data_IF_359792007237
#
_entry.id   IF_359792007237
#
_cell.length_a   1.000
_cell.length_b   1.000
_cell.length_c   1.000
_cell.angle_alpha   90.00
_cell.angle_beta   90.00
_cell.angle_gamma   90.00
#
_symmetry.space_group_name_H-M   'P 1'
#
loop_
_entity.id
_entity.type
_entity.pdbx_description
1 polymer ?
#
# COMPACT_ATOMS: atom_id res chain seq x y z
N UNK A 1 47.35 -19.70 -52.31
CA UNK A 1 46.65 -19.64 -51.52
C UNK A 1 46.91 -20.38 -50.34
N UNK A 2 47.55 -20.56 -49.19
CA UNK A 2 47.64 -21.29 -48.03
C UNK A 2 46.57 -21.23 -47.34
N UNK A 3 45.76 -22.17 -47.36
CA UNK A 3 44.79 -22.17 -45.85
C UNK A 3 45.35 -22.48 -44.89
N UNK A 4 45.43 -21.29 -43.61
CA UNK A 4 46.16 -21.98 -42.56
C UNK A 4 45.04 -22.70 -42.02
N UNK A 5 45.92 -23.49 -41.46
CA UNK A 5 45.00 -24.93 -40.56
C UNK A 5 44.85 -24.05 -39.39
N UNK A 6 43.78 -23.96 -39.02
CA UNK A 6 43.21 -23.59 -37.58
C UNK A 6 43.73 -24.97 -36.46
N UNK A 7 44.45 -24.32 -35.68
CA UNK A 7 44.96 -25.38 -34.34
C UNK A 7 43.38 -26.18 -33.65
N UNK A 8 43.65 -27.48 -33.07
CA UNK A 8 42.85 -28.30 -32.76
C UNK A 8 42.58 -27.93 -31.20
N UNK A 9 43.21 -27.35 -30.88
CA UNK A 9 43.29 -26.14 -29.65
C UNK A 9 42.12 -25.16 -29.42
N UNK A 10 41.73 -24.75 -30.18
CA UNK A 10 40.93 -23.31 -30.70
C UNK A 10 39.60 -23.69 -31.01
N UNK A 11 39.60 -25.28 -31.44
CA UNK A 11 37.97 -25.95 -31.55
C UNK A 11 37.78 -26.35 -30.60
N UNK A 12 38.54 -26.63 -29.28
CA UNK A 12 38.28 -27.08 -28.31
C UNK A 12 37.79 -26.04 -27.30
N UNK A 13 38.11 -24.67 -27.56
CA UNK A 13 37.89 -23.81 -26.92
C UNK A 13 36.58 -23.21 -27.55
N UNK A 14 36.45 -23.05 -28.57
CA UNK A 14 35.16 -22.27 -29.84
C UNK A 14 34.09 -23.62 -28.75
N UNK A 15 34.32 -25.08 -28.89
CA UNK A 15 33.64 -26.01 -28.28
C UNK A 15 33.08 -25.86 -26.78
N UNK A 16 34.58 -25.28 -25.80
CA UNK A 16 33.76 -24.95 -24.70
C UNK A 16 33.02 -24.33 -24.49
N UNK A 17 33.22 -23.07 -25.58
CA UNK A 17 32.90 -22.05 -24.85
C UNK A 17 31.21 -21.72 -25.51
N UNK A 18 30.56 -22.67 -26.91
CA UNK A 18 29.27 -22.84 -27.46
C UNK A 18 28.51 -23.79 -26.38
N UNK A 19 29.37 -24.37 -25.73
CA UNK A 19 28.60 -25.51 -24.90
C UNK A 19 28.29 -24.61 -23.77
N UNK A 20 29.15 -23.85 -22.75
CA UNK A 20 28.76 -22.93 -21.81
C UNK A 20 27.96 -21.84 -22.25
N UNK A 21 28.16 -21.11 -23.17
CA UNK A 21 26.81 -19.84 -23.75
C UNK A 21 25.81 -20.45 -23.69
N UNK A 22 25.86 -21.98 -24.47
CA UNK A 22 24.28 -22.73 -24.59
C UNK A 22 23.91 -23.13 -23.04
N UNK A 23 24.86 -23.38 -22.36
CA UNK A 23 23.74 -23.68 -20.88
C UNK A 23 23.29 -22.82 -20.40
N UNK A 24 24.59 -21.61 -20.34
CA UNK A 24 24.37 -20.23 -19.66
C UNK A 24 22.80 -19.79 -20.41
N UNK A 25 22.86 -19.36 -21.81
CA UNK A 25 20.98 -18.60 -22.12
C UNK A 25 20.16 -19.88 -21.66
N UNK A 26 20.51 -21.31 -21.96
CA UNK A 26 19.03 -22.36 -21.21
C UNK A 26 18.52 -22.38 -20.11
N UNK A 27 19.28 -21.90 -18.88
CA UNK A 27 19.25 -21.84 -18.08
C UNK A 27 18.83 -20.70 -17.60
N UNK A 28 19.14 -19.15 -18.12
CA UNK A 28 18.76 -18.76 -17.94
C UNK A 28 17.28 -18.25 -18.45
N UNK A 29 16.60 -18.82 -19.38
CA UNK A 29 15.65 -18.68 -19.96
C UNK A 29 14.52 -19.60 -19.71
N UNK A 30 14.79 -20.38 -19.01
CA UNK A 30 14.53 -21.55 -18.16
C UNK A 30 13.71 -20.72 -16.72
N UNK A 31 15.02 -20.28 -15.96
CA UNK A 31 14.98 -19.70 -14.61
C UNK A 31 14.02 -18.09 -15.09
N UNK A 32 14.34 -17.23 -16.39
CA UNK A 32 13.52 -16.14 -16.47
C UNK A 32 11.93 -16.69 -16.46
N UNK A 33 11.75 -17.35 -17.17
CA UNK A 33 10.35 -17.94 -17.54
C UNK A 33 9.13 -18.71 -16.58
N UNK A 34 10.40 -19.26 -15.60
CA UNK A 34 9.40 -19.67 -13.98
C UNK A 34 9.38 -18.45 -13.18
N UNK A 35 10.44 -17.67 -13.24
CA UNK A 35 10.22 -16.41 -12.15
C UNK A 35 9.65 -15.39 -12.69
N UNK A 36 9.07 -15.06 -14.01
CA UNK A 36 8.44 -13.68 -14.46
C UNK A 36 6.60 -14.21 -13.72
N UNK A 37 6.30 -13.22 -13.26
CA UNK A 37 4.88 -12.78 -12.38
C UNK A 37 3.89 -13.15 -13.62
N UNK A 38 2.77 -13.56 -13.98
CA UNK A 38 2.01 -13.73 -15.02
C UNK A 38 1.50 -11.85 -15.16
N UNK A 39 0.65 -12.14 -16.47
CA UNK A 39 0.52 -10.61 -17.35
C UNK A 39 -0.78 -10.22 -16.63
N UNK A 40 -0.98 -8.93 -16.28
CA UNK A 40 -2.03 -8.81 -15.14
C UNK A 40 -3.15 -8.73 -16.25
N UNK A 41 -4.44 -9.26 -15.93
CA UNK A 41 -5.38 -9.51 -16.87
C UNK A 41 -5.65 -11.41 -17.46
N UNK A 42 -4.21 -11.77 -17.50
CA UNK A 42 -3.94 -13.19 -18.06
C UNK A 42 -5.08 -14.41 -17.14
N UNK A 43 -5.41 -14.96 -17.48
CA UNK A 43 -6.11 -16.29 -17.03
C UNK A 43 -5.51 -16.89 -15.85
N UNK A 44 -3.89 -16.95 -15.72
CA UNK A 44 -2.89 -17.16 -14.80
C UNK A 44 -2.48 -16.03 -13.69
N UNK A 45 -2.79 -15.03 -14.26
CA UNK A 45 -3.24 -13.96 -13.14
C UNK A 45 -4.15 -13.72 -12.31
N UNK A 46 -5.70 -14.32 -13.18
CA UNK A 46 -6.83 -13.83 -12.24
C UNK A 46 -6.52 -15.36 -11.81
N UNK A 47 -6.35 -16.64 -11.72
CA UNK A 47 -6.08 -17.75 -11.08
C UNK A 47 -5.09 -17.19 -9.74
N UNK A 48 -4.06 -16.45 -10.31
CA UNK A 48 -3.22 -16.41 -8.78
C UNK A 48 -4.18 -15.49 -8.03
N UNK A 49 -5.00 -14.59 -7.97
CA UNK A 49 -5.06 -13.46 -7.43
C UNK A 49 -6.13 -14.07 -6.80
N UNK A 50 -7.33 -15.25 -7.48
CA UNK A 50 -7.86 -16.55 -6.95
C UNK A 50 -7.44 -17.10 -5.35
N UNK A 51 -6.30 -17.49 -6.03
CA UNK A 51 -5.55 -18.39 -4.85
C UNK A 51 -5.39 -17.83 -3.67
N UNK A 52 -4.57 -16.04 -4.03
CA UNK A 52 -4.61 -15.15 -2.72
C UNK A 52 -5.71 -14.55 -2.35
N UNK A 53 -6.56 -14.79 -2.87
CA UNK A 53 -8.06 -14.19 -2.26
C UNK A 53 -8.43 -15.53 -0.99
N UNK A 54 -8.13 -16.37 -1.57
CA UNK A 54 -8.96 -18.03 -0.67
C UNK A 54 -7.90 -18.18 0.40
N UNK A 55 -6.74 -17.40 0.32
CA UNK A 55 -5.68 -17.77 1.00
C UNK A 55 -5.91 -16.54 2.13
N UNK A 56 -6.25 -15.36 1.77
CA UNK A 56 -6.63 -14.49 3.08
C UNK A 56 -8.01 -14.41 3.66
N UNK A 57 -8.77 -15.48 3.11
CA UNK A 57 -9.63 -15.30 4.00
C UNK A 57 -9.71 -16.34 4.90
N UNK A 58 -8.12 -17.26 5.44
CA UNK A 58 -8.00 -18.18 5.95
C UNK A 58 -6.94 -17.39 7.38
N UNK A 59 -6.91 -15.89 7.14
CA UNK A 59 -5.74 -15.06 7.96
C UNK A 59 -6.38 -14.76 9.04
N UNK A 60 -6.10 -15.16 10.00
CA UNK A 60 -6.32 -15.01 11.83
C UNK A 60 -6.98 -13.30 11.79
N UNK A 61 -5.81 -12.43 11.32
CA UNK A 61 -5.87 -11.41 10.74
C UNK A 61 -7.99 -10.52 10.52
N UNK A 62 -7.84 -11.39 8.78
CA UNK A 62 -9.24 -11.05 8.15
C UNK A 62 -10.69 -11.75 9.16
N UNK A 63 -9.97 -12.93 9.34
CA UNK A 63 -11.33 -13.98 10.60
C UNK A 63 -11.38 -13.20 11.72
N UNK A 64 -10.78 -12.60 12.67
CA UNK A 64 -10.58 -11.35 13.61
C UNK A 64 -11.87 -10.37 13.45
N UNK A 65 -10.89 -9.77 11.92
CA UNK A 65 -12.12 -8.56 12.12
C UNK A 65 -13.49 -8.71 11.45
N UNK A 66 -13.52 -9.92 10.58
CA UNK A 66 -14.86 -10.33 10.06
C UNK A 66 -15.87 -10.74 11.25
N UNK A 67 -15.17 -11.39 12.11
CA UNK A 67 -15.79 -11.95 13.55
C UNK A 67 -16.41 -10.77 14.25
N UNK A 68 -15.87 -9.73 14.01
CA UNK A 68 -16.07 -8.23 14.95
C UNK A 68 -16.68 -7.21 14.24
N UNK A 69 -16.92 -7.63 13.03
CA UNK A 69 -17.38 -6.81 11.73
C UNK A 69 -19.07 -7.10 11.43
N UNK A 70 -19.13 -6.11 10.59
CA UNK A 70 -20.82 -6.18 9.17
C UNK A 70 -20.06 -5.74 7.93
N UNK A 71 -21.27 -6.29 6.82
CA UNK A 71 -21.11 -5.79 5.56
C UNK A 71 -21.26 -4.29 5.61
N UNK A 72 -20.38 -3.47 4.32
CA UNK A 72 -21.04 -2.32 4.33
C UNK A 72 -22.03 -2.15 3.21
N UNK A 73 -23.03 -2.76 2.92
CA UNK A 73 -23.74 -3.13 1.98
C UNK A 73 -25.07 -4.00 2.51
N UNK A 74 -25.25 -4.71 3.59
CA UNK A 74 -25.99 -5.71 4.14
C UNK A 74 -25.70 -5.34 5.77
N UNK A 75 -27.04 -5.34 6.12
CA UNK A 75 -27.33 -4.97 7.70
C UNK A 75 -26.95 -6.36 8.44
N UNK A 76 -26.63 -7.37 7.89
CA UNK A 76 -26.31 -8.69 8.22
C UNK A 76 -25.10 -8.76 8.62
N UNK A 77 -25.07 -8.98 10.20
CA UNK A 77 -23.67 -9.15 10.72
C UNK A 77 -22.98 -10.44 10.40
N UNK A 78 -21.65 -10.37 9.82
CA UNK A 78 -21.08 -11.65 9.37
C UNK A 78 -20.71 -13.15 9.88
N UNK A 79 -21.23 -12.56 11.57
CA UNK A 79 -21.23 -13.44 12.68
C UNK A 79 -21.95 -13.37 13.38
N UNK A 80 -24.03 -13.80 13.16
CA UNK A 80 -24.47 -14.01 14.69
C UNK A 80 -24.92 -12.31 15.57
N UNK A 81 -24.57 -11.79 15.54
CA UNK A 81 -24.22 -10.98 16.35
C UNK A 81 -24.94 -10.01 16.62
N UNK A 82 -26.42 -9.80 16.49
CA UNK A 82 -27.04 -8.96 17.14
C UNK A 82 -27.28 -7.80 16.02
N UNK A 83 -28.76 -6.27 15.82
CA UNK A 83 -28.64 -5.37 15.14
C UNK A 83 -28.28 -4.85 15.77
N UNK A 84 -26.96 -4.15 15.59
CA UNK A 84 -26.58 -2.86 16.22
C UNK A 84 -25.50 -2.16 15.51
N UNK A 85 -24.99 -0.91 15.21
CA UNK A 85 -24.75 0.03 14.25
C UNK A 85 -22.85 0.23 15.03
N UNK A 86 -22.19 -1.41 15.54
CA UNK A 86 -20.50 -1.07 16.36
C UNK A 86 -19.97 -1.82 15.88
N UNK A 87 -18.67 -1.68 15.19
CA UNK A 87 -17.99 -2.56 14.32
C UNK A 87 -17.12 -2.65 13.56
N UNK A 88 -16.02 -3.66 12.73
CA UNK A 88 -15.50 -3.42 12.04
C UNK A 88 -16.36 -3.66 10.71
N UNK A 89 -16.23 -2.54 9.84
CA UNK A 89 -16.77 -2.49 7.93
C UNK A 89 -15.89 -2.58 7.22
N UNK A 90 -15.93 -4.19 6.90
CA UNK A 90 -15.30 -4.57 5.35
C UNK A 90 -15.53 -3.39 4.49
N UNK A 91 -14.46 -2.21 3.52
CA UNK A 91 -14.65 -1.63 2.47
C UNK A 91 -14.73 -2.12 1.63
N UNK A 92 -15.17 -2.03 0.37
CA UNK A 92 -15.22 -2.16 -1.04
C UNK A 92 -14.12 -1.58 -1.75
N UNK A 93 -12.93 -1.59 -1.98
CA UNK A 93 -11.91 -0.91 -2.27
C UNK A 93 -12.45 -0.62 -3.91
N UNK A 94 -12.97 -2.28 -4.51
CA UNK A 94 -12.92 -2.03 -5.59
C UNK A 94 -14.49 -1.49 -6.33
N UNK A 95 -15.56 -1.27 -5.80
CA UNK A 95 -16.62 -0.47 -5.96
C UNK A 95 -16.67 1.02 -5.51
N UNK A 96 -16.95 2.07 -6.51
CA UNK A 96 -17.53 3.19 -6.29
C UNK A 96 -18.45 3.25 -4.93
N UNK A 97 -18.34 3.58 -3.65
CA UNK A 97 -18.98 4.25 -2.45
C UNK A 97 -19.38 5.32 -2.44
N UNK A 98 -19.74 6.04 -3.82
CA UNK A 98 -21.17 6.79 -3.99
C UNK A 98 -21.80 6.21 -4.93
N UNK A 99 -22.97 5.55 -4.53
CA UNK A 99 -24.42 5.34 -5.85
C UNK A 99 -24.80 6.65 -5.98
N UNK A 100 -24.32 7.44 -7.26
CA UNK A 100 -24.68 8.19 -7.68
C UNK A 100 -24.91 7.55 -9.34
N UNK A 101 -25.94 7.36 -9.44
CA UNK A 101 -26.89 6.23 -10.76
C UNK A 101 -26.61 6.85 -12.14
N UNK A 102 -25.44 7.93 -12.73
CA UNK A 102 -25.91 8.99 -13.25
C UNK A 102 -24.40 9.68 -14.22
N UNK A 103 -23.50 9.06 -13.55
CA UNK A 103 -22.20 9.03 -13.94
C UNK A 103 -21.24 8.13 -14.49
N UNK A 104 -21.08 7.94 -15.61
CA UNK A 104 -20.30 6.67 -16.26
C UNK A 104 -18.95 6.24 -15.36
N UNK A 105 -18.76 4.91 -15.31
CA UNK A 105 -17.78 4.43 -14.67
C UNK A 105 -16.21 5.13 -14.97
N UNK A 106 -16.14 6.08 -13.55
CA UNK A 106 -15.10 6.50 -13.63
C UNK A 106 -14.17 6.06 -12.75
N UNK A 107 -13.18 4.97 -12.58
CA UNK A 107 -12.66 4.53 -11.18
C UNK A 107 -11.87 5.38 -10.41
N UNK A 108 -12.06 4.95 -8.71
CA UNK A 108 -11.81 5.99 -8.08
C UNK A 108 -10.54 5.86 -8.10
N UNK A 109 -9.88 7.62 -7.84
CA UNK A 109 -8.42 7.55 -8.14
C UNK A 109 -7.52 6.97 -6.66
N UNK A 110 -7.76 5.55 -6.52
CA UNK A 110 -7.01 4.57 -6.05
C UNK A 110 -5.66 4.44 -6.86
N UNK A 111 -5.05 5.53 -7.61
CA UNK A 111 -3.85 5.06 -8.64
C UNK A 111 -3.39 3.92 -8.44
N UNK A 112 -3.30 3.23 -7.62
CA UNK A 112 -2.95 2.00 -6.72
C UNK A 112 -3.30 0.81 -7.95
N UNK A 113 -4.91 0.69 -7.66
CA UNK A 113 -5.72 -0.06 -7.89
C UNK A 113 -5.82 -0.58 -9.56
N UNK A 114 -5.80 0.85 -10.24
CA UNK A 114 -5.54 0.62 -11.74
C UNK A 114 -4.92 0.69 -12.80
N UNK A 115 -3.44 1.19 -12.01
CA UNK A 115 -1.92 1.42 -12.86
C UNK A 115 -1.29 -0.12 -12.19
N UNK A 116 -1.91 -0.13 -11.02
CA UNK A 116 -0.59 -1.05 -10.23
C UNK A 116 -1.63 -2.72 -10.21
N UNK A 117 -2.17 -2.99 -11.11
CA UNK A 117 -3.10 -4.48 -11.02
C UNK A 117 -1.97 -5.63 -11.50
N UNK A 118 -2.99 -6.40 -10.95
CA UNK A 118 -2.32 -7.69 -10.64
C UNK A 118 -1.43 -8.51 -9.67
N UNK A 119 -1.03 -9.85 -9.61
CA UNK A 119 -0.43 -10.78 -8.78
C UNK A 119 0.50 -9.63 -8.79
N UNK A 120 1.39 -9.23 -9.86
CA UNK A 120 2.91 -8.84 -10.17
C UNK A 120 2.56 -7.14 -9.21
N UNK A 121 1.21 -6.69 -8.99
CA UNK A 121 1.35 -5.48 -8.66
C UNK A 121 0.97 -5.12 -7.57
N UNK A 122 0.26 -4.67 -6.94
CA UNK A 122 -1.17 -4.28 -5.54
C UNK A 122 -2.27 -5.49 -6.12
N UNK A 123 -1.82 -6.76 -6.00
CA UNK A 123 -2.80 -7.41 -6.70
C UNK A 123 -4.45 -7.19 -5.67
N UNK A 124 -4.49 -7.88 -4.71
CA UNK A 124 -6.19 -7.37 -3.94
C UNK A 124 -5.48 -6.68 -2.64
N UNK A 125 -6.51 -5.13 -2.81
CA UNK A 125 -6.36 -4.58 -1.24
C UNK A 125 -7.93 -4.86 -0.55
N UNK A 126 -7.40 -4.91 0.63
CA UNK A 126 -8.92 -5.11 1.33
C UNK A 126 -8.79 -4.52 2.80
N UNK A 127 -9.46 -3.33 3.08
CA UNK A 127 -9.44 -2.42 3.65
C UNK A 127 -10.64 -2.59 5.45
N UNK A 128 -10.52 -2.74 6.34
CA UNK A 128 -11.52 -2.89 7.38
C UNK A 128 -11.56 -1.48 8.38
N UNK A 129 -12.82 -0.69 8.03
CA UNK A 129 -13.18 0.60 9.04
C UNK A 129 -13.24 0.33 10.30
N UNK A 130 -13.21 0.96 11.70
CA UNK A 130 -14.14 0.56 12.97
C UNK A 130 -14.72 2.21 13.34
N UNK A 131 -15.97 2.00 13.16
CA UNK A 131 -17.04 3.03 13.15
C UNK A 131 -16.78 3.56 14.05
N UNK A 132 -16.21 2.46 15.37
CA UNK A 132 -16.20 3.57 16.96
C UNK A 132 -15.16 4.39 16.63
N UNK A 133 -13.78 3.50 16.82
CA UNK A 133 -12.65 4.74 16.63
C UNK A 133 -12.31 5.11 15.59
N UNK A 134 -12.53 5.27 14.84
CA UNK A 134 -12.53 5.81 13.05
C UNK A 134 -10.46 5.35 12.87
N UNK A 135 -10.60 3.97 13.40
CA UNK A 135 -9.24 3.25 12.50
C UNK A 135 -9.10 2.46 11.40
N UNK A 136 -8.76 2.30 10.11
CA UNK A 136 -8.89 1.49 9.31
C UNK A 136 -7.21 0.50 9.55
N UNK A 137 -7.66 -0.76 9.17
CA UNK A 137 -6.65 -2.29 9.05
C UNK A 137 -7.12 -2.54 7.63
N UNK A 138 -6.06 -2.61 6.71
CA UNK A 138 -5.57 -2.62 5.76
C UNK A 138 -4.79 -3.65 4.96
N UNK A 139 -5.53 -5.06 4.88
CA UNK A 139 -4.34 -5.91 4.46
C UNK A 139 -4.34 -5.73 2.87
N UNK A 140 -3.10 -5.85 2.32
CA UNK A 140 -2.22 -5.16 1.39
C UNK A 140 -1.26 -6.47 0.75
N UNK A 141 -1.55 -6.79 -0.63
CA UNK A 141 -0.48 -7.55 -0.81
C UNK A 141 0.92 -7.00 -2.00
N UNK A 142 1.76 -6.77 -1.81
CA UNK A 142 3.33 -5.77 -2.72
C UNK A 142 3.65 -6.96 -3.35
N UNK A 143 3.29 -6.42 -4.86
CA UNK A 143 3.91 -7.99 -5.72
C UNK A 143 4.95 -7.41 -6.08
N UNK A 144 6.11 -8.61 -6.89
CA UNK A 144 7.19 -8.66 -7.03
C UNK A 144 7.84 -7.39 -8.12
N UNK A 145 7.09 -6.86 -9.00
CA UNK A 145 7.44 -6.14 -10.11
C UNK A 145 7.53 -4.52 -9.30
N UNK A 146 6.73 -4.56 -8.21
CA UNK A 146 6.82 -3.42 -7.51
C UNK A 146 8.16 -3.11 -6.33
N UNK A 147 9.62 -3.67 -6.46
CA UNK A 147 10.59 -4.10 -6.50
C UNK A 147 11.30 -2.54 -6.66
N UNK A 148 12.34 -2.39 -5.94
CA UNK A 148 13.41 -1.39 -6.14
C UNK A 148 14.71 -1.75 -6.15
N UNK A 149 14.72 -2.75 -5.07
CA UNK A 149 15.98 -3.75 -5.21
C UNK A 149 15.55 -4.83 -4.98
N UNK A 150 16.31 -5.86 -5.96
CA UNK A 150 15.64 -7.22 -6.02
C UNK A 150 15.31 -8.12 -4.70
N UNK A 151 14.35 -8.45 -4.76
CA UNK A 151 13.00 -9.11 -3.73
C UNK A 151 12.59 -7.55 -2.85
N UNK A 152 13.19 -6.59 -2.54
CA UNK A 152 12.46 -5.75 -1.89
C UNK A 152 11.55 -4.65 -2.18
N UNK A 153 10.38 -4.15 -1.59
CA UNK A 153 9.18 -3.42 -2.20
C UNK A 153 10.03 -1.74 -2.79
N UNK A 154 9.64 -1.46 -3.15
CA UNK A 154 10.20 0.00 -3.51
C UNK A 154 9.36 0.86 -2.62
N UNK A 155 10.16 1.52 -1.72
CA UNK A 155 9.70 2.37 -0.71
C UNK A 155 8.68 3.56 -0.98
N UNK A 156 8.82 3.76 -2.10
CA UNK A 156 8.19 5.34 -2.92
C UNK A 156 6.31 4.58 -2.80
N UNK A 157 6.41 2.96 -3.63
CA UNK A 157 5.04 2.54 -3.55
C UNK A 157 4.40 2.26 -1.99
N UNK A 158 5.65 1.63 -0.87
CA UNK A 158 4.65 1.58 -0.07
C UNK A 158 4.35 3.42 0.83
N UNK A 159 4.89 4.44 0.24
CA UNK A 159 4.58 5.65 0.65
C UNK A 159 2.72 5.74 -0.23
N UNK A 160 2.92 5.53 -1.20
CA UNK A 160 1.69 5.56 -1.87
C UNK A 160 0.91 4.97 -1.47
N UNK A 161 0.62 3.36 -0.91
CA UNK A 161 -0.53 2.63 -0.09
C UNK A 161 -0.91 3.35 0.98
N UNK A 162 0.34 3.97 2.35
CA UNK A 162 -0.31 4.79 3.14
C UNK A 162 -1.03 6.18 2.56
N UNK A 163 -0.63 6.82 1.48
CA UNK A 163 -1.53 8.02 1.54
C UNK A 163 -2.50 7.51 0.97
N UNK A 164 -3.06 6.59 0.45
CA UNK A 164 -4.43 5.87 0.08
C UNK A 164 -5.04 5.47 1.13
N UNK A 165 -4.46 4.64 1.54
CA UNK A 165 -5.10 4.28 2.81
C UNK A 165 -5.77 5.71 3.63
N UNK A 166 -4.70 6.33 4.11
CA UNK A 166 -5.01 7.38 5.10
C UNK A 166 -5.93 8.10 4.43
N UNK A 167 -5.75 8.88 3.23
CA UNK A 167 -6.96 9.39 2.30
C UNK A 167 -8.20 8.96 2.65
N UNK A 168 -8.39 7.29 2.46
CA UNK A 168 -9.44 6.62 2.40
C UNK A 168 -9.86 6.77 3.96
N UNK A 169 -9.52 6.63 5.14
CA UNK A 169 -9.74 6.80 6.56
C UNK A 169 -10.00 8.34 6.42
N UNK A 170 -9.08 9.33 5.92
CA UNK A 170 -10.03 10.91 5.95
C UNK A 170 -11.52 10.80 5.20
N UNK A 171 -12.04 9.95 4.40
CA UNK A 171 -13.22 10.16 3.27
C UNK A 171 -14.16 9.23 4.25
N UNK A 172 -13.88 8.32 5.17
CA UNK A 172 -14.51 7.65 5.85
C UNK A 172 -15.36 6.28 4.78
N UNK A 173 -16.29 5.79 5.49
CA UNK A 173 -16.73 4.52 5.06
C UNK A 173 -17.52 4.59 3.43
N UNK A 174 -18.21 5.73 3.79
CA UNK A 174 -19.28 6.20 2.65
C UNK A 174 -18.45 7.20 1.70
N UNK A 175 -17.24 8.21 1.69
CA UNK A 175 -16.44 9.36 1.00
C UNK A 175 -16.04 8.65 0.11
N UNK A 176 -16.09 9.53 -0.94
CA UNK A 176 -15.12 9.18 -2.02
C UNK A 176 -14.05 9.88 -1.77
N UNK A 177 -12.33 9.15 -2.02
CA UNK A 177 -11.24 9.79 -1.98
C UNK A 177 -11.01 10.89 -2.73
N UNK A 178 -11.63 11.17 -3.48
CA UNK A 178 -11.52 12.31 -4.32
C UNK A 178 -12.24 13.58 -3.77
N UNK A 179 -12.60 13.26 -3.05
CA UNK A 179 -13.40 14.17 -2.07
C UNK A 179 -12.20 14.69 -0.91
N UNK A 180 -10.97 14.15 -0.51
CA UNK A 180 -10.15 14.40 0.51
C UNK A 180 -8.95 15.23 -0.48
N UNK A 181 -8.48 16.17 0.59
CA UNK A 181 -7.41 17.16 -0.47
C UNK A 181 -6.35 16.08 -0.08
N UNK A 182 -4.93 16.00 -0.80
CA UNK A 182 -3.83 15.53 -0.63
C UNK A 182 -3.10 16.45 0.63
N UNK A 183 -2.37 15.33 1.43
CA UNK A 183 -1.62 15.80 2.83
C UNK A 183 -1.15 17.15 2.65
N UNK A 184 -0.98 17.72 3.77
CA UNK A 184 -0.38 18.59 3.74
C UNK A 184 1.24 18.19 3.84
N UNK A 185 1.69 17.30 4.75
CA UNK A 185 3.32 16.28 4.84
C UNK A 185 2.50 14.99 4.98
N UNK A 186 3.86 14.25 4.98
CA UNK A 186 3.60 12.81 4.95
C UNK A 186 5.08 12.43 5.25
N UNK A 187 5.41 11.66 6.36
CA UNK A 187 6.68 11.14 6.79
C UNK A 187 6.03 9.75 6.68
N UNK A 188 7.47 8.99 6.43
CA UNK A 188 7.85 7.82 6.57
C UNK A 188 9.19 7.35 7.04
N UNK A 189 9.25 6.85 7.89
CA UNK A 189 9.98 5.92 8.42
C UNK A 189 10.48 4.37 8.25
N UNK A 190 10.94 3.83 7.30
CA UNK A 190 11.46 2.36 6.85
C UNK A 190 12.78 1.76 8.15
N UNK A 191 12.21 0.93 8.65
CA UNK A 191 12.97 0.28 9.72
C UNK A 191 13.81 -1.04 9.62
N UNK A 192 12.57 -1.80 8.67
CA UNK A 192 13.03 -3.06 7.84
C UNK A 192 12.49 -3.52 6.53
N UNK A 193 13.73 -4.22 5.82
CA UNK A 193 13.40 -4.30 4.92
C UNK A 193 11.61 -4.92 4.76
N UNK A 194 11.49 -4.13 3.63
CA UNK A 194 9.74 -4.79 2.94
C UNK A 194 10.07 -5.97 2.03
N UNK A 195 9.89 -7.47 2.00
CA UNK A 195 10.06 -8.20 0.88
C UNK A 195 8.86 -7.86 -0.09
N UNK A 196 9.22 -8.20 -1.55
CA UNK A 196 8.04 -8.15 -2.06
C UNK A 196 7.50 -9.12 -2.53
N UNK A 197 6.71 -9.80 -3.13
CA UNK A 197 5.70 -10.72 -2.91
C UNK A 197 4.77 -11.40 -1.78
N UNK A 198 4.60 -10.47 -0.89
CA UNK A 198 4.22 -11.17 0.31
C UNK A 198 2.80 -9.94 1.04
N UNK A 199 2.54 -10.51 1.55
CA UNK A 199 1.30 -10.22 2.08
C UNK A 199 1.63 -9.09 3.83
N UNK A 200 1.19 -7.84 3.80
CA UNK A 200 1.37 -6.71 5.18
C UNK A 200 -0.07 -6.38 5.47
N UNK A 201 0.17 -6.28 6.79
CA UNK A 201 -0.71 -5.64 7.53
C UNK A 201 -0.79 -4.28 7.87
N UNK A 202 -1.19 -3.14 6.83
CA UNK A 202 -1.16 -1.76 7.46
C UNK A 202 -2.45 -1.20 8.51
N UNK A 203 -2.35 -0.50 9.57
CA UNK A 203 -3.42 -0.21 10.91
C UNK A 203 -2.75 1.36 10.66
N UNK A 204 -3.91 1.90 10.37
CA UNK A 204 -3.40 3.55 10.85
C UNK A 204 -4.83 4.18 11.66
N UNK A 205 -4.73 4.99 12.39
CA UNK A 205 -5.25 5.60 13.60
C UNK A 205 -5.09 7.00 13.45
N UNK A 206 -6.04 7.62 13.97
CA UNK A 206 -6.03 9.27 14.21
C UNK A 206 -5.09 9.21 15.41
N UNK A 207 -4.25 10.06 15.61
CA UNK A 207 -3.34 10.57 16.85
C UNK A 207 -4.60 11.18 17.44
N UNK A 208 -4.78 10.75 18.45
CA UNK A 208 -5.20 11.45 19.81
C UNK A 208 -4.85 13.22 19.53
N UNK A 209 -5.46 14.17 19.18
CA UNK A 209 -5.16 15.39 19.43
C UNK A 209 -4.20 15.57 20.36
N UNK A 210 -2.80 15.43 19.92
CA UNK A 210 -2.05 15.57 21.52
C UNK A 210 -2.44 17.25 21.80
N UNK A 211 -2.98 16.70 23.43
CA UNK A 211 -2.90 18.10 24.24
C UNK A 211 -2.71 18.92 24.13
N UNK A 212 -2.93 20.39 23.60
CA UNK A 212 -2.18 21.54 23.13
C UNK A 212 -1.26 21.80 23.85
N UNK A 213 -0.08 21.65 22.49
CA UNK A 213 0.98 22.46 22.80
C UNK A 213 1.46 23.35 23.23
N UNK A 214 0.78 24.32 24.06
CA UNK A 214 0.48 24.81 25.29
C UNK A 214 1.49 24.34 26.35
N UNK A 215 1.40 22.86 26.85
CA UNK A 215 2.10 22.52 27.90
C UNK A 215 3.88 21.89 27.55
N UNK A 216 4.16 21.99 26.35
CA UNK A 216 5.79 22.22 26.47
C UNK A 216 6.18 23.56 27.40
N UNK A 217 6.82 23.67 27.56
CA UNK A 217 7.80 24.94 28.06
C UNK A 217 8.20 25.45 26.24
N UNK A 218 8.29 26.40 26.31
CA UNK A 218 8.92 27.30 25.44
C UNK A 218 9.68 27.48 25.39
N UNK A 219 10.38 27.02 24.31
CA UNK A 219 11.50 26.54 24.34
C UNK A 219 12.14 28.20 23.30
N UNK A 220 12.65 29.12 24.14
CA UNK A 220 12.81 30.55 23.71
C UNK A 220 13.34 30.60 22.26
N UNK A 221 12.42 30.97 21.13
CA UNK A 221 12.38 30.88 19.68
C UNK A 221 13.64 31.62 19.57
N UNK A 222 14.72 31.09 18.88
CA UNK A 222 15.70 32.13 18.29
C UNK A 222 15.22 33.27 17.64
N UNK A 223 15.25 34.24 17.81
CA UNK A 223 15.39 35.62 17.08
C UNK A 223 16.00 35.60 15.64
N UNK A 224 15.24 34.89 14.85
CA UNK A 224 15.74 35.00 13.29
C UNK A 224 15.59 36.21 13.04
N UNK A 225 17.12 36.77 12.22
CA UNK A 225 17.14 38.28 11.83
C UNK A 225 16.80 39.03 10.45
N UNK A 226 16.19 37.45 9.90
CA UNK A 226 15.53 37.84 8.21
C UNK A 226 14.21 38.28 8.57
N UNK A 227 13.58 38.78 7.33
CA UNK A 227 12.20 39.31 7.52
C UNK A 227 11.30 38.28 7.20
N UNK A 228 9.83 38.06 7.60
CA UNK A 228 9.33 37.10 7.91
C UNK A 228 8.96 36.44 6.26
N UNK A 229 9.38 36.76 5.04
CA UNK A 229 9.15 36.64 3.55
C UNK A 229 9.88 35.98 3.12
N UNK A 230 11.36 36.17 3.83
CA UNK A 230 12.49 35.49 3.20
C UNK A 230 12.69 33.90 4.66
N UNK A 231 12.29 33.67 5.66
CA UNK A 231 12.02 32.56 6.41
C UNK A 231 11.29 31.31 6.05
N UNK A 232 11.58 30.32 5.17
CA UNK A 232 11.34 29.26 4.76
C UNK A 232 11.36 28.03 6.07
N UNK A 233 11.58 28.56 6.83
CA UNK A 233 11.75 27.41 8.49
C UNK A 233 10.65 27.26 9.05
N UNK A 234 9.78 29.26 9.38
CA UNK A 234 8.72 29.17 9.22
C UNK A 234 7.49 28.29 8.83
N UNK A 235 7.29 26.64 10.32
CA UNK A 235 5.76 26.40 10.62
C UNK A 235 5.02 27.00 9.94
N UNK A 236 3.51 27.21 9.36
CA UNK A 236 2.53 28.22 9.80
C UNK A 236 1.81 27.80 11.41
N UNK A 237 2.00 28.67 11.79
CA UNK A 237 1.28 28.28 13.17
C UNK A 237 -0.09 28.99 13.50
N UNK A 238 -1.23 27.79 13.06
CA UNK A 238 -2.38 28.01 13.54
C UNK A 238 -3.09 27.66 12.73
N UNK A 239 -3.42 26.59 11.53
CA UNK A 239 -4.27 25.46 11.11
C UNK A 239 -4.30 24.91 12.00
N UNK A 240 -5.81 23.82 12.71
CA UNK A 240 -5.43 22.91 13.01
C UNK A 240 -5.04 22.19 12.15
N UNK A 241 -4.73 20.78 12.29
CA UNK A 241 -4.16 19.79 11.54
C UNK A 241 -4.35 18.34 12.12
N UNK A 242 -4.98 17.83 11.17
CA UNK A 242 -5.34 15.92 11.63
C UNK A 242 -4.55 15.25 11.24
N UNK A 243 -3.51 14.92 12.52
CA UNK A 243 -2.51 13.74 12.49
C UNK A 243 -3.41 12.46 12.18
N UNK A 244 -2.55 11.72 11.30
CA UNK A 244 -2.85 10.13 11.42
C UNK A 244 -1.49 9.29 11.57
N UNK A 245 -1.53 8.25 12.14
CA UNK A 245 -0.06 7.38 12.51
C UNK A 245 -0.51 6.01 11.89
N UNK A 246 0.07 5.88 11.16
CA UNK A 246 -0.04 3.91 11.10
C UNK A 246 1.37 3.14 10.88
N UNK A 247 1.26 2.48 11.11
CA UNK A 247 1.73 1.05 11.09
C UNK A 247 2.04 0.38 10.22
N UNK A 248 2.75 -0.54 8.87
CA UNK A 248 2.68 -1.43 8.16
C UNK A 248 3.75 -2.54 8.78
N UNK A 249 3.12 -3.71 9.52
CA UNK A 249 3.51 -5.03 9.65
C UNK A 249 3.31 -6.12 8.90
N UNK A 250 4.38 -6.99 8.74
CA UNK A 250 4.44 -8.54 8.50
C UNK A 250 3.12 -9.21 9.14
N UNK A 251 3.09 -10.42 8.24
CA UNK A 251 2.13 -11.49 9.28
C UNK A 251 2.21 -11.84 10.41
N UNK A 252 3.70 -11.98 11.26
CA UNK A 252 3.81 -12.04 12.23
C UNK A 252 4.11 -11.14 13.29
N UNK A 253 3.32 -10.08 12.84
CA UNK A 253 3.33 -8.65 13.56
C UNK A 253 4.67 -7.86 13.84
N UNK A 254 5.41 -8.02 13.14
CA UNK A 254 6.96 -7.15 12.99
C UNK A 254 6.35 -6.04 12.16
N UNK A 255 6.63 -4.73 12.86
CA UNK A 255 6.74 -3.56 11.87
C UNK A 255 7.62 -3.36 11.11
N UNK A 256 7.49 -3.07 9.87
CA UNK A 256 8.33 -2.58 9.08
C UNK A 256 8.62 -1.18 8.49
N UNK A 257 7.36 -0.58 8.66
CA UNK A 257 7.64 0.84 8.03
C UNK A 257 6.77 1.59 8.80
N UNK A 258 6.65 2.95 9.63
CA UNK A 258 5.76 3.86 10.02
C UNK A 258 5.80 4.76 9.43
N UNK A 259 4.50 5.43 9.24
CA UNK A 259 4.13 6.84 8.47
C UNK A 259 3.44 7.59 9.04
N UNK A 260 3.31 9.29 8.96
CA UNK A 260 2.85 10.15 9.54
C UNK A 260 2.61 10.81 8.75
N UNK A 261 0.98 11.04 8.64
CA UNK A 261 0.36 12.09 7.75
C UNK A 261 -0.44 12.96 8.23
N UNK A 262 -0.37 14.16 8.28
CA UNK A 262 -1.01 15.33 8.23
C UNK A 262 -1.31 16.33 7.26
N UNK A 263 -3.43 16.40 7.57
CA UNK A 263 -4.41 17.18 6.45
C UNK A 263 -4.41 18.09 7.23
N UNK A 264 -4.90 19.63 6.33
CA UNK A 264 -5.61 20.80 7.07
C UNK A 264 -7.16 20.18 7.67
N UNK A 265 -7.23 20.88 8.93
CA UNK A 265 -8.62 20.53 9.63
C UNK A 265 -10.10 20.56 8.23
N UNK A 266 -9.50 21.35 7.39
CA UNK A 266 -10.99 21.38 6.25
C UNK A 266 -10.95 20.39 5.27
N UNK A 267 -10.18 19.31 5.20
CA UNK A 267 -10.05 18.54 4.28
C UNK A 267 -10.83 17.03 5.20
N UNK A 268 -11.25 17.08 6.24
CA UNK A 268 -12.24 16.04 7.38
C UNK A 268 -12.91 16.18 7.11
N UNK A 269 -13.88 15.18 6.20
CA UNK A 269 -15.31 15.29 5.64
C UNK A 269 -16.38 14.69 6.64
N UNK A 270 -16.83 15.86 7.23
CA UNK A 270 -17.30 15.61 8.51
C UNK A 270 -19.02 15.44 8.05
N UNK A 271 -19.30 14.17 7.65
CA UNK A 271 -20.26 13.92 7.67
C UNK A 271 -20.65 12.39 8.93
N UNK A 272 -21.66 12.88 9.59
CA UNK A 272 -22.13 11.68 10.79
C UNK A 272 -23.63 10.69 10.38
#
# INVERSE_FOLDING_TARGET
MRLSAVPIRYLWYILCGGIGAGMGISVNTLVASRLSPPTPGSSEDQHALEQLAQGWDKLDAIVSLRSKGYNLHSDTSLSGSGPGKGGWLELDLRRHIAEDTNVAEKPTRTLTEDTLTGIRGLGIQRAFWNSETREIVAVVWIGTMLSGWPGIAHGGVIATIFEDVMSRMMAGPHGSVDSVSTPSSMSVDYLRPTFSGNTFILRASFSKPALSEEARPREPEPKSWLPSWKDFTKKPSGASTVEINGTLEDLDGKVKVRAKCAWPASAVVNRG
#
